data_IF_446448313325
#
_entry.id   IF_446448313325
#
_cell.length_a   1.000
_cell.length_b   1.000
_cell.length_c   1.000
_cell.angle_alpha   90.00
_cell.angle_beta   90.00
_cell.angle_gamma   90.00
#
_symmetry.space_group_name_H-M   'P 1'
#
loop_
_entity.id
_entity.type
_entity.pdbx_description
1 polymer ?
#
# COMPACT_ATOMS: atom_id res chain seq x y z
N UNK A 1 21.11 -17.08 0.12
CA UNK A 1 21.23 -15.82 0.20
C UNK A 1 20.14 -15.68 0.50
N UNK A 2 19.98 -14.69 1.62
CA UNK A 2 18.97 -14.68 2.68
C UNK A 2 18.19 -13.93 2.01
N UNK A 3 16.83 -14.21 1.49
CA UNK A 3 15.47 -13.26 1.12
C UNK A 3 15.45 -12.44 2.28
N UNK A 4 15.52 -11.09 1.10
CA UNK A 4 15.40 -10.22 1.76
C UNK A 4 13.85 -10.05 2.58
N UNK A 5 13.56 -9.41 4.02
CA UNK A 5 12.54 -9.76 4.59
C UNK A 5 11.31 -8.65 4.23
N UNK A 6 11.35 -8.20 3.58
CA UNK A 6 10.66 -7.02 2.68
C UNK A 6 9.98 -7.38 1.65
N UNK A 7 8.74 -7.59 1.84
CA UNK A 7 7.83 -7.82 -0.04
C UNK A 7 7.18 -6.76 -0.03
N UNK A 8 7.08 -6.50 -1.62
CA UNK A 8 6.78 -5.14 -2.35
C UNK A 8 5.25 -5.69 -1.81
N UNK A 9 4.53 -4.34 -1.28
CA UNK A 9 3.08 -4.09 -1.38
C UNK A 9 2.29 -3.21 -2.64
N UNK A 10 1.38 -3.23 -2.69
CA UNK A 10 0.64 -1.84 -3.51
C UNK A 10 -0.85 -1.23 -2.48
N UNK A 11 -0.85 -0.23 -2.20
CA UNK A 11 -1.21 0.10 -1.50
C UNK A 11 -2.57 1.32 -2.51
N UNK A 12 -3.54 0.68 -1.94
CA UNK A 12 -4.54 0.97 -3.19
C UNK A 12 -5.79 1.80 -2.33
N UNK A 13 -6.04 2.94 -3.89
CA UNK A 13 -6.97 3.86 -3.22
C UNK A 13 -8.11 3.81 -2.61
N UNK A 14 -8.91 4.37 -1.56
CA UNK A 14 -10.06 3.85 -0.96
C UNK A 14 -11.00 4.36 -1.82
N UNK A 15 -10.77 5.34 -2.57
CA UNK A 15 -11.83 6.32 -3.34
C UNK A 15 -12.31 5.74 -4.75
N UNK A 16 -12.06 4.56 -5.11
CA UNK A 16 -12.12 3.95 -6.49
C UNK A 16 -11.55 4.16 -7.72
N UNK A 17 -10.43 5.51 -7.57
CA UNK A 17 -10.06 5.71 -8.87
C UNK A 17 -9.04 4.69 -9.42
N UNK A 18 -9.23 3.82 -8.88
CA UNK A 18 -8.07 2.53 -9.55
C UNK A 18 -6.33 3.04 -9.38
N UNK A 19 -6.39 4.58 -8.53
CA UNK A 19 -4.86 4.74 -8.31
C UNK A 19 -3.93 3.92 -7.36
N UNK A 20 -2.44 3.60 -7.10
CA UNK A 20 -2.44 2.51 -6.16
C UNK A 20 -0.72 3.36 -6.31
N UNK A 21 -0.36 3.27 -5.01
CA UNK A 21 1.04 3.44 -4.79
C UNK A 21 1.77 1.82 -4.29
N UNK A 22 3.10 1.82 -4.96
CA UNK A 22 3.96 0.18 -4.67
C UNK A 22 4.91 0.74 -3.29
N UNK A 23 4.90 -0.06 -2.58
CA UNK A 23 5.89 -0.19 -1.29
C UNK A 23 6.56 -1.10 -0.90
N UNK A 24 7.50 -1.06 -0.35
CA UNK A 24 7.82 -2.80 0.51
C UNK A 24 7.78 -2.61 2.03
N UNK A 25 7.16 -3.51 2.71
CA UNK A 25 7.02 -3.66 3.56
C UNK A 25 7.40 -5.17 4.36
N UNK A 26 8.02 -4.94 5.28
CA UNK A 26 8.21 -6.24 6.40
C UNK A 26 7.34 -6.93 7.29
N UNK A 27 6.63 -8.06 6.53
CA UNK A 27 6.01 -8.86 6.77
C UNK A 27 6.14 -9.28 8.45
N UNK A 28 7.46 -9.70 8.68
CA UNK A 28 7.55 -10.01 10.60
C UNK A 28 7.74 -9.23 11.33
N UNK A 29 7.44 -7.91 11.41
CA UNK A 29 7.92 -6.72 11.98
C UNK A 29 5.97 -6.16 11.79
N UNK A 30 5.66 -6.45 11.21
CA UNK A 30 4.18 -5.78 10.87
C UNK A 30 3.20 -6.71 9.82
N UNK A 31 2.57 -7.57 10.66
CA UNK A 31 1.48 -8.82 10.88
C UNK A 31 -0.06 -8.13 9.85
N UNK A 32 -0.19 -6.97 10.21
CA UNK A 32 -1.72 -6.37 10.13
C UNK A 32 -1.58 -5.50 9.26
N UNK A 33 -2.39 -5.56 8.47
CA UNK A 33 -3.05 -4.43 7.27
C UNK A 33 -2.64 -3.40 7.05
N UNK A 34 -1.73 -3.08 6.32
CA UNK A 34 -1.27 -1.39 6.32
C UNK A 34 -2.31 -0.43 5.77
N UNK A 35 -2.69 0.76 6.57
CA UNK A 35 -3.58 1.63 6.42
C UNK A 35 -2.89 3.21 6.05
N UNK A 36 -2.64 3.80 5.55
CA UNK A 36 -2.16 5.50 5.07
C UNK A 36 -2.97 6.31 4.57
N UNK A 37 -3.14 7.23 5.09
CA UNK A 37 -4.02 8.45 4.23
C UNK A 37 -2.24 8.91 3.25
N UNK A 38 -3.14 9.11 2.24
CA UNK A 38 -1.78 9.46 1.09
C UNK A 38 -3.08 10.15 -0.07
N UNK A 39 -2.57 11.06 -0.88
CA UNK A 39 -2.76 12.00 -1.84
C UNK A 39 -3.41 11.47 -2.68
N UNK A 40 -4.41 11.22 -3.27
CA UNK A 40 -5.29 10.65 -4.42
C UNK A 40 -4.59 11.57 -5.71
N UNK A 41 -4.13 11.66 -6.89
CA UNK A 41 -4.17 12.85 -7.54
C UNK A 41 -5.82 12.93 -8.28
N UNK A 42 -6.23 11.76 -8.84
CA UNK A 42 -7.45 12.08 -9.50
C UNK A 42 -8.89 12.47 -8.68
N UNK A 43 -8.95 12.45 -7.41
CA UNK A 43 -9.67 13.11 -6.53
C UNK A 43 -9.00 14.81 -5.81
N UNK A 44 -7.93 14.75 -6.15
CA UNK A 44 -7.34 15.72 -5.70
C UNK A 44 -7.57 15.77 -3.89
N UNK A 45 -7.53 14.55 -3.12
CA UNK A 45 -7.62 15.15 -1.82
C UNK A 45 -6.94 13.89 -0.86
N UNK A 46 -6.70 13.71 0.19
CA UNK A 46 -6.17 12.38 0.65
C UNK A 46 -7.09 11.57 0.92
N UNK A 47 -6.92 10.55 0.71
CA UNK A 47 -7.90 9.46 1.09
C UNK A 47 -6.85 8.53 1.58
N UNK A 48 -7.59 7.16 2.32
CA UNK A 48 -7.27 6.36 3.06
C UNK A 48 -6.72 5.09 1.86
N UNK A 49 -5.77 4.42 2.08
CA UNK A 49 -5.23 3.57 1.01
C UNK A 49 -4.88 2.38 1.95
N UNK A 50 -5.28 1.58 1.40
CA UNK A 50 -5.37 -0.09 2.06
C UNK A 50 -4.31 -0.89 1.52
N UNK A 51 -3.69 -1.84 1.83
CA UNK A 51 -2.57 -3.00 1.78
C UNK A 51 -3.45 -3.52 0.37
N UNK A 52 -2.88 -4.31 -0.46
CA UNK A 52 -2.91 -4.87 -1.70
C UNK A 52 -2.15 -6.18 -1.84
N UNK A 53 -2.12 -7.11 -2.37
CA UNK A 53 -0.97 -7.97 -2.66
C UNK A 53 -0.63 -7.55 -4.42
N UNK A 54 0.31 -7.18 -4.41
CA UNK A 54 1.05 -7.35 -6.13
C UNK A 54 0.94 -8.61 -6.24
N UNK A 55 0.43 -9.04 -7.12
CA UNK A 55 0.56 -9.94 -8.60
C UNK A 55 1.92 -10.75 -8.70
#
# INVERSE_FOLDING_TARGET
>A
MAKAARDKIRLNSSAGTGHFYTTTKNKRNQPGKMEIKKFDPVVRQHVMYKEGKIK
#
